data_IF_465865098260
#
_entry.id   IF_465865098260
#
_cell.length_a   1.000
_cell.length_b   1.000
_cell.length_c   1.000
_cell.angle_alpha   90.00
_cell.angle_beta   90.00
_cell.angle_gamma   90.00
#
_symmetry.space_group_name_H-M   'P 1'
#
loop_
_entity.id
_entity.type
_entity.pdbx_description
1 polymer ?
#
# COMPACT_ATOMS: atom_id res chain seq x y z
N UNK A 1 -23.42 -5.61 -4.16
CA UNK A 1 -22.66 -5.05 -5.57
C UNK A 1 -21.16 -5.48 -5.33
N UNK A 2 -20.44 -6.04 -6.59
CA UNK A 2 -19.11 -6.48 -6.32
C UNK A 2 -18.44 -5.54 -7.45
N UNK A 3 -17.67 -4.20 -6.98
CA UNK A 3 -16.94 -3.30 -7.47
C UNK A 3 -15.42 -3.57 -7.34
N UNK A 4 -14.86 -3.22 -8.36
CA UNK A 4 -13.43 -3.76 -8.91
C UNK A 4 -12.69 -2.14 -8.97
N UNK A 5 -11.64 -1.87 -8.68
CA UNK A 5 -10.99 -0.76 -8.69
C UNK A 5 -9.69 -1.23 -9.09
N UNK A 6 -8.84 -0.17 -10.53
CA UNK A 6 -7.95 -0.62 -11.03
C UNK A 6 -7.05 0.54 -11.07
N UNK A 7 -6.25 0.58 -10.24
CA UNK A 7 -4.61 1.78 -11.05
C UNK A 7 -4.35 1.35 -12.43
N UNK A 8 -4.09 2.22 -13.40
CA UNK A 8 -3.36 2.34 -14.62
C UNK A 8 -2.50 3.48 -15.09
N UNK A 9 -1.51 2.46 -15.36
CA UNK A 9 -0.17 4.24 -16.35
C UNK A 9 0.46 3.13 -16.61
N UNK A 10 1.06 3.47 -18.06
CA UNK A 10 2.08 3.31 -19.09
C UNK A 10 2.25 1.77 -19.48
N UNK A 11 0.93 1.35 -19.81
CA UNK A 11 0.44 -0.30 -19.78
C UNK A 11 0.36 -1.08 -18.86
N UNK A 12 0.81 -0.81 -17.74
CA UNK A 12 0.84 -1.62 -16.09
C UNK A 12 -0.40 -1.45 -15.56
N UNK A 13 -1.14 -2.34 -14.79
CA UNK A 13 -2.43 -2.25 -14.23
C UNK A 13 -2.19 -2.68 -12.92
N UNK A 14 -3.02 -2.67 -11.71
CA UNK A 14 -2.78 -3.19 -10.48
C UNK A 14 -3.89 -2.43 -10.15
N UNK A 15 -4.57 -3.53 -9.15
CA UNK A 15 -5.97 -3.27 -8.56
C UNK A 15 -5.70 -2.80 -6.77
N UNK A 16 -6.49 -2.00 -6.49
CA UNK A 16 -6.36 -1.14 -5.31
C UNK A 16 -6.49 -2.26 -4.30
N UNK A 17 -6.96 -3.61 -4.33
CA UNK A 17 -6.56 -4.76 -3.13
C UNK A 17 -5.24 -5.26 -3.02
N UNK A 18 -4.50 -5.21 -3.88
CA UNK A 18 -3.04 -5.58 -4.55
C UNK A 18 -2.36 -4.57 -3.35
N UNK A 19 -2.86 -3.44 -3.63
CA UNK A 19 -2.01 -1.87 -3.18
C UNK A 19 -1.97 -2.31 -1.72
N UNK A 20 -3.10 -2.49 -0.95
CA UNK A 20 -4.01 -2.49 0.29
C UNK A 20 -3.04 -3.68 1.00
N UNK A 21 -3.38 -4.43 0.09
CA UNK A 21 -2.34 -5.78 0.44
C UNK A 21 -1.17 -5.72 1.10
N UNK A 22 -0.22 -4.84 -0.09
CA UNK A 22 0.89 -4.74 -0.16
C UNK A 22 1.59 -4.06 0.90
N UNK A 23 0.80 -2.40 1.87
CA UNK A 23 0.83 -1.51 2.54
C UNK A 23 1.03 -2.62 3.93
N UNK A 24 -0.42 -3.65 3.86
CA UNK A 24 -0.64 -4.23 5.15
C UNK A 24 0.85 -5.38 5.56
N UNK A 25 1.30 -5.79 4.34
CA UNK A 25 2.57 -6.93 4.57
C UNK A 25 3.60 -5.76 4.67
N UNK A 26 4.15 -4.70 4.14
CA UNK A 26 4.78 -3.90 4.82
C UNK A 26 5.07 -3.60 7.09
N UNK A 27 3.85 -3.04 6.84
CA UNK A 27 3.08 -2.59 8.35
C UNK A 27 3.36 -3.84 8.87
N UNK A 28 3.99 -4.97 8.61
CA UNK A 28 3.94 -6.34 9.59
C UNK A 28 5.37 -6.90 9.54
N UNK A 29 6.15 -6.52 7.92
CA UNK A 29 7.37 -6.94 7.92
C UNK A 29 8.64 -5.91 8.12
N UNK A 30 8.20 -4.42 8.52
CA UNK A 30 8.93 -3.80 9.28
C UNK A 30 9.10 -3.78 10.52
N UNK A 31 8.33 -4.37 10.79
CA UNK A 31 7.78 -5.34 12.67
C UNK A 31 9.30 -5.61 12.83
N UNK A 32 9.68 -6.70 12.56
CA UNK A 32 10.50 -7.49 13.74
C UNK A 32 10.30 -7.55 15.45
N UNK A 33 9.48 -7.21 15.58
CA UNK A 33 8.88 -6.11 17.00
C UNK A 33 7.62 -6.89 17.37
N UNK A 34 7.24 -7.85 16.65
CA UNK A 34 6.04 -8.47 16.71
C UNK A 34 4.31 -7.72 16.30
N UNK A 35 4.47 -6.86 15.44
CA UNK A 35 3.43 -6.15 15.44
C UNK A 35 2.32 -6.67 14.28
N UNK A 36 0.81 -6.64 14.51
CA UNK A 36 -0.08 -7.35 13.94
C UNK A 36 -0.98 -6.31 13.18
N UNK A 37 -1.57 -6.99 12.03
CA UNK A 37 -3.07 -6.39 11.14
C UNK A 37 -3.45 -5.63 12.17
N UNK A 38 -3.82 -6.25 13.32
CA UNK A 38 -4.99 -5.88 14.14
C UNK A 38 -4.39 -4.21 14.87
N UNK A 39 -3.20 -4.02 14.83
CA UNK A 39 -2.29 -3.15 15.77
C UNK A 39 -2.45 -1.91 14.41
N UNK A 40 -2.48 -1.60 13.10
CA UNK A 40 -3.09 -1.21 12.04
C UNK A 40 -4.05 -0.26 12.27
N UNK A 41 -3.89 0.23 12.90
CA UNK A 41 -5.92 1.19 13.48
C UNK A 41 -6.11 2.09 12.24
N UNK A 42 -4.84 2.88 11.65
CA UNK A 42 -5.36 3.71 10.46
C UNK A 42 -4.29 3.58 8.89
N UNK A 43 -4.58 3.64 7.89
CA UNK A 43 -4.31 3.26 6.80
C UNK A 43 -4.62 4.71 5.47
N UNK A 44 -3.44 5.62 5.64
CA UNK A 44 -3.53 6.37 4.35
C UNK A 44 -2.61 5.88 3.18
N UNK A 45 -3.10 6.21 1.81
CA UNK A 45 -2.60 5.40 0.40
C UNK A 45 -2.67 6.50 -0.32
N UNK A 46 -1.61 7.48 -0.71
CA UNK A 46 -1.38 8.13 -2.37
C UNK A 46 -0.36 7.37 -2.93
N UNK A 47 -1.06 7.11 -4.10
CA UNK A 47 -0.73 6.36 -5.22
C UNK A 47 -0.13 7.70 -6.16
N UNK A 48 0.98 7.58 -6.54
CA UNK A 48 1.43 8.46 -7.61
C UNK A 48 2.50 7.82 -8.75
N UNK A 49 1.58 7.07 -10.05
CA UNK A 49 1.82 6.00 -10.53
C UNK A 49 2.92 6.81 -11.67
N UNK A 50 3.01 7.94 -11.87
CA UNK A 50 4.16 8.61 -12.62
C UNK A 50 5.32 8.39 -11.87
N UNK A 51 5.59 8.06 -10.62
CA UNK A 51 7.29 7.48 -9.94
C UNK A 51 6.84 6.38 -9.30
N UNK A 52 6.05 5.26 -9.71
CA UNK A 52 5.94 4.46 -9.92
C UNK A 52 6.32 4.21 -8.60
N UNK A 53 5.21 4.41 -7.55
CA UNK A 53 5.34 4.81 -5.96
C UNK A 53 4.15 4.79 -5.26
N UNK A 54 3.63 3.88 -4.05
CA UNK A 54 2.84 4.22 -3.38
C UNK A 54 3.55 4.78 -1.85
N UNK A 55 2.79 5.89 -1.31
CA UNK A 55 3.60 6.36 -0.21
C UNK A 55 2.30 6.01 0.74
N UNK A 56 2.55 5.52 2.14
CA UNK A 56 1.51 5.03 3.03
C UNK A 56 1.78 6.16 4.18
N UNK A 57 1.12 6.20 5.14
CA UNK A 57 0.71 6.59 6.57
C UNK A 57 0.20 5.61 7.19
N UNK A 58 1.08 4.88 8.22
CA UNK A 58 0.37 4.38 9.21
C UNK A 58 -0.33 4.68 10.62
N UNK A 59 -1.49 4.64 11.07
CA UNK A 59 -1.61 4.98 12.46
C UNK A 59 -1.18 6.62 12.70
N UNK A 60 -0.98 7.78 11.43
CA UNK A 60 -0.97 9.08 11.54
C UNK A 60 0.63 9.41 12.01
N UNK A 61 1.07 8.41 12.19
CA UNK A 61 2.91 8.78 13.00
C UNK A 61 3.95 8.11 11.96
N UNK A 62 3.53 7.07 10.86
CA UNK A 62 4.56 5.75 10.32
C UNK A 62 4.57 6.13 9.25
N UNK A 63 5.33 7.09 8.09
CA UNK A 63 5.59 6.73 6.83
C UNK A 63 6.53 6.35 6.04
N UNK A 64 6.23 5.96 5.03
CA UNK A 64 7.07 5.80 3.73
C UNK A 64 6.18 5.30 2.51
N UNK A 65 6.82 4.37 1.59
CA UNK A 65 7.12 3.90 0.76
C UNK A 65 7.65 2.70 0.20
N UNK A 66 6.91 2.35 -0.99
CA UNK A 66 6.77 0.96 -1.80
C UNK A 66 6.65 1.85 -3.34
N UNK A 67 7.37 0.28 -3.91
CA UNK A 67 6.92 0.51 -5.39
C UNK A 67 5.70 0.04 -6.14
N UNK A 68 4.74 0.85 -6.79
CA UNK A 68 3.91 0.62 -7.40
C UNK A 68 3.50 -1.11 -8.39
N UNK A 69 4.43 -0.93 -9.12
CA UNK A 69 4.54 -2.04 -9.91
C UNK A 69 6.07 -3.00 -9.32
N UNK A 70 6.12 -4.37 -9.99
CA UNK A 70 7.35 -5.04 -9.48
C UNK A 70 7.92 -4.37 -10.58
N UNK A 71 9.81 -4.43 -10.46
CA UNK A 71 10.61 -3.81 -11.65
C UNK A 71 10.74 -5.71 -12.00
#
# INVERSE_FOLDING_TARGET
MKSTLNVQFGGNTVESKEIIAAAKKVWVDEGNQNRKVKDLLKLDLYVKPEENAVYYVFNDDESGSFPLYAE
#
